data_IF_161722365263
#
_entry.id   IF_161722365263
#
_cell.length_a   1.000
_cell.length_b   1.000
_cell.length_c   1.000
_cell.angle_alpha   90.00
_cell.angle_beta   90.00
_cell.angle_gamma   90.00
#
_symmetry.space_group_name_H-M   'P 1'
#
loop_
_entity.id
_entity.type
_entity.pdbx_description
1 polymer ?
#
# COMPACT_ATOMS: atom_id res chain seq x y z
N UNK A 1 0.62 -35.04 10.48
CA UNK A 1 1.43 -34.62 9.45
C UNK A 1 1.35 -33.14 9.55
N UNK A 2 2.38 -32.43 9.12
CA UNK A 2 2.12 -31.27 8.90
C UNK A 2 2.85 -31.02 7.61
N UNK A 3 1.25 -30.29 7.06
CA UNK A 3 1.46 -29.63 5.51
C UNK A 3 1.01 -28.21 5.55
N UNK A 4 2.47 -27.51 6.13
CA UNK A 4 2.51 -25.93 5.81
C UNK A 4 2.61 -25.85 4.37
N UNK A 5 1.74 -25.50 3.62
CA UNK A 5 1.42 -24.91 2.40
C UNK A 5 2.37 -23.54 2.42
N UNK A 6 3.77 -23.45 1.65
CA UNK A 6 4.82 -22.10 1.73
C UNK A 6 3.05 -20.93 1.15
N UNK A 7 3.00 -20.42 2.29
CA UNK A 7 2.41 -19.26 1.20
C UNK A 7 3.04 -18.36 0.88
N UNK A 8 3.22 -17.74 -0.60
CA UNK A 8 4.13 -17.17 -1.12
C UNK A 8 3.64 -15.75 -0.66
N UNK A 9 4.44 -15.38 0.50
CA UNK A 9 4.34 -14.18 0.71
C UNK A 9 5.05 -13.15 0.05
N UNK A 10 4.53 -11.89 -0.96
CA UNK A 10 5.24 -10.89 -1.44
C UNK A 10 5.52 -10.49 -0.88
N UNK A 11 7.03 -9.95 -0.96
CA UNK A 11 8.14 -9.61 -0.20
C UNK A 11 8.51 -8.22 -1.41
N UNK A 12 8.40 -6.84 -0.95
CA UNK A 12 9.02 -6.02 -1.08
C UNK A 12 10.00 -5.56 -0.38
N UNK A 13 11.36 -5.63 -1.57
CA UNK A 13 12.75 -4.51 -1.22
C UNK A 13 12.65 -2.84 -0.59
N UNK A 14 12.89 -2.97 0.26
CA UNK A 14 13.47 -1.17 0.52
C UNK A 14 12.92 -0.30 -0.03
N UNK A 15 14.21 -0.41 -1.67
CA UNK A 15 13.41 0.47 -2.89
C UNK A 15 12.51 0.41 -3.50
N UNK A 16 11.81 -1.15 -3.79
CA UNK A 16 10.27 -1.39 -3.92
C UNK A 16 9.22 -0.69 -3.22
N UNK A 17 9.38 -0.72 -2.15
CA UNK A 17 8.42 -0.46 -0.90
C UNK A 17 8.48 1.18 -0.79
N UNK A 18 9.73 1.52 -1.36
CA UNK A 18 9.72 3.55 -1.17
C UNK A 18 9.26 3.86 -2.35
N UNK A 19 9.18 3.45 -3.56
CA UNK A 19 8.81 3.47 -4.93
C UNK A 19 7.35 3.36 -4.64
N UNK A 20 7.11 2.38 -4.26
CA UNK A 20 5.67 2.57 -3.99
C UNK A 20 4.71 3.44 -3.28
N UNK A 21 5.47 3.71 -2.33
CA UNK A 21 4.91 5.01 -1.34
C UNK A 21 5.13 6.34 -1.89
N UNK A 22 6.21 6.71 -2.78
CA UNK A 22 6.13 7.47 -3.84
C UNK A 22 5.62 8.03 -4.71
N UNK A 23 5.19 6.51 -5.25
CA UNK A 23 4.12 7.28 -6.54
C UNK A 23 2.65 6.73 -6.08
N UNK A 24 2.45 6.33 -4.91
CA UNK A 24 0.94 6.28 -4.39
C UNK A 24 0.44 8.10 -3.97
N UNK A 25 1.62 8.28 -3.17
CA UNK A 25 1.52 9.58 -2.75
C UNK A 25 1.57 10.63 -3.75
N UNK A 26 2.01 10.75 -4.89
CA UNK A 26 2.24 11.28 -6.12
C UNK A 26 0.86 11.64 -6.61
N UNK A 27 0.39 10.63 -6.61
CA UNK A 27 -0.90 10.41 -7.49
C UNK A 27 -1.93 10.82 -6.39
N UNK A 28 -1.96 10.01 -5.33
CA UNK A 28 -2.89 11.20 -4.36
C UNK A 28 -3.10 12.21 -3.78
N UNK A 29 -1.67 12.74 -3.77
CA UNK A 29 -1.54 14.24 -4.09
C UNK A 29 -2.38 15.07 -5.02
N UNK A 30 -1.76 14.82 -6.37
CA UNK A 30 -2.50 15.47 -7.30
C UNK A 30 -3.86 15.10 -7.17
N UNK A 31 -4.78 14.43 -6.30
CA UNK A 31 -6.05 14.77 -6.58
C UNK A 31 -7.08 13.61 -6.88
N UNK A 32 -5.81 12.63 -7.14
CA UNK A 32 -6.18 11.28 -7.84
C UNK A 32 -6.85 10.13 -7.08
N UNK A 33 -8.42 9.95 -6.71
CA UNK A 33 -8.64 8.67 -5.81
C UNK A 33 -7.93 7.63 -5.73
N UNK A 34 -7.63 7.57 -4.32
CA UNK A 34 -6.91 5.83 -3.45
C UNK A 34 -7.03 4.79 -4.35
N UNK A 35 -8.33 4.75 -5.32
CA UNK A 35 -8.45 3.24 -5.84
C UNK A 35 -8.01 3.44 -7.29
N UNK A 36 -8.16 4.97 -7.50
CA UNK A 36 -7.47 4.95 -9.15
C UNK A 36 -6.24 5.03 -9.04
N UNK A 37 -5.89 5.46 -8.08
CA UNK A 37 -4.28 4.98 -8.29
C UNK A 37 -3.55 4.15 -7.92
N UNK A 38 -3.57 3.23 -7.24
CA UNK A 38 -3.67 2.07 -7.10
C UNK A 38 -4.29 1.34 -8.77
N UNK A 39 -4.94 1.51 -9.22
CA UNK A 39 -5.43 0.70 -9.97
C UNK A 39 -4.17 1.42 -11.46
N UNK A 40 -4.22 2.90 -11.58
CA UNK A 40 -2.94 2.88 -12.69
C UNK A 40 -1.69 2.54 -12.25
N UNK A 41 -1.10 2.32 -10.93
CA UNK A 41 0.00 1.65 -10.27
C UNK A 41 0.10 0.32 -10.66
N UNK A 42 -0.64 -0.18 -11.01
CA UNK A 42 -1.11 -1.79 -10.95
C UNK A 42 -0.68 -2.10 -12.27
N UNK A 43 -0.90 -1.00 -13.47
CA UNK A 43 -0.67 -1.22 -14.90
C UNK A 43 0.93 -0.31 -15.38
N UNK A 44 1.51 0.14 -14.55
CA UNK A 44 2.86 0.66 -14.88
C UNK A 44 3.87 -0.03 -14.17
N UNK A 45 3.80 -0.99 -12.89
CA UNK A 45 4.76 -1.59 -12.37
C UNK A 45 4.76 -3.01 -11.63
N UNK A 46 4.92 -3.89 -13.45
CA UNK A 46 4.54 -4.81 -13.44
C UNK A 46 5.00 -5.83 -12.09
N UNK A 47 6.37 -5.68 -11.47
CA UNK A 47 6.77 -6.07 -10.33
C UNK A 47 6.31 -6.29 -8.83
N UNK A 48 5.07 -5.11 -8.93
CA UNK A 48 4.54 -4.64 -7.72
C UNK A 48 3.35 -5.23 -7.86
N UNK A 49 2.52 -5.64 -9.08
CA UNK A 49 1.31 -5.29 -9.69
C UNK A 49 0.62 -6.22 -8.38
N UNK A 50 0.91 -7.50 -8.49
CA UNK A 50 0.19 -8.36 -7.69
C UNK A 50 0.05 -7.38 -5.90
N UNK A 51 0.84 -6.92 -5.19
CA UNK A 51 -0.04 -6.42 -4.27
C UNK A 51 -0.49 -5.23 -4.20
N UNK A 52 0.20 -4.56 -5.35
CA UNK A 52 -1.10 -3.42 -5.88
C UNK A 52 -2.91 -3.76 -5.57
N UNK A 53 -2.90 -4.85 -6.59
CA UNK A 53 -3.92 -5.26 -7.12
C UNK A 53 -4.74 -5.63 -5.81
N UNK A 54 -4.24 -6.51 -4.93
CA UNK A 54 -4.40 -7.35 -3.60
C UNK A 54 -5.10 -6.00 -2.69
N UNK A 55 -4.27 -4.93 -2.23
CA UNK A 55 -5.10 -4.04 -1.85
C UNK A 55 -6.36 -3.58 -2.58
N UNK A 56 -5.96 -3.50 -3.91
CA UNK A 56 -7.04 -2.34 -4.89
C UNK A 56 -8.25 -3.21 -4.15
N UNK A 57 -8.17 -5.01 -4.63
CA UNK A 57 -9.79 -5.62 -4.31
C UNK A 57 -10.28 -5.56 -3.21
N UNK A 58 -9.55 -5.45 -2.13
CA UNK A 58 -9.68 -5.91 -0.39
C UNK A 58 -10.18 -4.08 -0.04
N UNK A 59 -10.29 -3.29 -0.53
CA UNK A 59 -10.49 -1.95 -0.75
C UNK A 59 -11.96 -1.66 -1.34
N UNK A 60 -11.99 -2.14 -2.37
CA UNK A 60 -12.78 -2.08 -3.49
C UNK A 60 -14.45 -2.89 -2.73
N UNK A 61 -13.56 -3.65 -1.69
CA UNK A 61 -14.69 -4.76 -1.42
C UNK A 61 -14.79 -4.06 -0.09
N UNK A 62 -14.65 -3.34 0.51
CA UNK A 62 -15.02 -2.12 1.76
C UNK A 62 -14.14 -2.61 2.91
N UNK A 63 -12.67 -3.09 3.14
CA UNK A 63 -11.85 -2.85 3.84
C UNK A 63 -11.64 -1.71 4.29
N UNK A 64 -11.46 -2.21 5.30
CA UNK A 64 -10.25 -1.19 6.11
C UNK A 64 -8.78 -0.85 4.95
N UNK A 65 -8.04 0.62 5.35
CA UNK A 65 -6.91 0.95 5.02
C UNK A 65 -5.87 0.02 5.46
N UNK A 66 -5.45 -0.14 6.70
CA UNK A 66 -4.06 -0.84 7.46
C UNK A 66 -4.76 -2.01 6.80
N UNK A 67 -5.35 -3.06 6.88
CA UNK A 67 -6.31 -4.28 6.78
C UNK A 67 -6.01 -4.66 5.54
N UNK A 68 -6.24 -3.60 4.36
CA UNK A 68 -6.50 -3.87 3.01
C UNK A 68 -4.36 -4.00 2.86
N UNK A 69 -3.86 -3.54 3.57
CA UNK A 69 -2.34 -3.59 3.38
C UNK A 69 -1.88 -4.29 3.98
N UNK A 70 -1.70 -4.33 5.14
CA UNK A 70 -1.26 -6.10 6.16
C UNK A 70 -1.52 -7.00 5.52
N UNK A 71 -2.97 -7.30 4.69
CA UNK A 71 -3.59 -8.50 4.17
C UNK A 71 -2.44 -9.12 2.62
N UNK A 72 -1.99 -7.63 2.27
CA UNK A 72 -1.62 -7.96 0.60
C UNK A 72 -0.28 -8.03 1.02
N UNK A 73 0.61 -7.93 1.98
CA UNK A 73 2.65 -8.16 1.66
C UNK A 73 2.79 -8.11 3.33
N UNK A 74 3.66 -8.81 3.48
CA UNK A 74 4.22 -8.59 4.85
C UNK A 74 5.71 -7.34 5.04
N UNK A 75 5.04 -6.73 3.67
CA UNK A 75 6.59 -5.83 3.88
C UNK A 75 5.84 -4.29 4.71
N UNK A 76 4.61 -4.58 4.43
CA UNK A 76 4.21 -3.50 5.60
C UNK A 76 3.47 -3.65 6.78
N UNK A 77 5.20 -3.03 7.38
CA UNK A 77 4.94 -3.23 9.18
C UNK A 77 4.14 -2.77 10.28
N UNK A 78 4.06 -2.82 11.11
CA UNK A 78 3.38 -2.65 12.09
C UNK A 78 2.91 -1.02 12.34
N UNK A 79 4.23 -0.18 11.81
CA UNK A 79 4.44 1.38 12.27
C UNK A 79 3.56 1.62 10.61
N UNK A 80 4.07 1.03 9.91
CA UNK A 80 3.30 1.71 8.17
C UNK A 80 1.99 1.44 8.25
N UNK A 81 0.87 0.20 8.95
CA UNK A 81 -0.22 0.58 9.42
C UNK A 81 -0.64 1.20 10.32
N UNK A 82 -0.18 1.44 11.39
CA UNK A 82 -0.68 2.49 12.28
C UNK A 82 -0.78 3.51 11.76
N UNK A 83 0.49 4.40 11.14
CA UNK A 83 0.69 5.16 10.24
C UNK A 83 -0.91 5.58 9.04
N UNK A 84 -0.88 4.52 8.54
CA UNK A 84 -2.42 4.43 7.32
C UNK A 84 -3.74 4.57 7.92
N UNK A 85 -3.92 3.98 9.09
CA UNK A 85 -5.11 3.84 9.81
C UNK A 85 -4.99 5.33 10.50
N UNK A 86 -4.06 6.30 10.95
CA UNK A 86 -3.82 7.18 11.29
C UNK A 86 -4.21 8.27 10.66
N UNK A 87 -3.66 8.22 9.08
CA UNK A 87 -3.72 9.16 7.78
C UNK A 87 -5.76 9.02 7.27
N UNK A 88 -5.97 7.99 7.80
CA UNK A 88 -7.51 7.21 7.12
C UNK A 88 -8.41 8.53 7.93
N UNK A 89 -8.22 7.83 9.68
CA UNK A 89 -8.84 8.73 10.77
C UNK A 89 -8.88 10.12 10.70
N UNK A 90 -7.88 10.82 10.96
CA UNK A 90 -7.64 11.98 10.60
C UNK A 90 -7.76 12.44 8.96
N UNK A 91 -7.98 12.06 7.74
CA UNK A 91 -7.98 12.47 6.60
C UNK A 91 -6.37 13.20 5.74
N UNK A 92 -5.32 12.84 6.66
CA UNK A 92 -3.99 13.13 7.07
C UNK A 92 -3.55 12.17 5.75
N UNK A 93 -4.33 11.45 5.01
CA UNK A 93 -3.47 10.20 4.29
C UNK A 93 -2.36 11.10 3.27
N UNK A 94 -2.56 11.72 2.55
CA UNK A 94 -1.73 12.33 1.94
C UNK A 94 0.07 12.45 2.68
N UNK A 95 -0.32 12.95 3.76
CA UNK A 95 1.09 13.16 4.58
C UNK A 95 1.31 12.43 5.36
N UNK A 96 0.54 10.87 5.48
CA UNK A 96 1.07 10.03 5.88
C UNK A 96 1.94 9.37 4.84
N UNK A 97 1.00 9.14 3.44
CA UNK A 97 1.86 8.39 2.52
C UNK A 97 3.68 9.39 1.83
N UNK A 98 3.48 10.56 2.18
CA UNK A 98 4.87 11.33 1.55
C UNK A 98 5.48 10.69 2.64
N UNK A 99 5.25 10.83 4.54
CA UNK A 99 6.48 10.40 5.01
C UNK A 99 6.95 8.56 4.75
N UNK A 100 6.39 8.10 4.63
CA UNK A 100 6.48 6.55 4.13
C UNK A 100 7.30 6.75 2.62
N UNK A 101 6.83 7.71 2.06
CA UNK A 101 7.59 7.40 0.64
C UNK A 101 8.94 8.06 1.11
N UNK A 102 9.62 8.40 2.69
CA UNK A 102 10.71 9.15 2.88
C UNK A 102 10.31 10.92 2.52
N UNK A 103 10.13 11.25 1.75
CA UNK A 103 9.44 12.78 1.81
C UNK A 103 9.53 13.30 2.73
N UNK A 104 10.47 13.72 3.30
CA UNK A 104 10.42 15.03 4.36
C UNK A 104 10.14 16.31 3.67
N UNK A 105 9.16 16.77 4.16
CA UNK A 105 8.84 18.30 4.27
C UNK A 105 9.84 19.20 4.36
#
# INVERSE_FOLDING_TARGET
MPSSRASTEFHLSLAQLRGFFTQLHLLVESGIGLLDALEAMAREAPEIDQTVERIHLRLRAGSELEAAFGKASSSFDRLTLGLLRLGRETGMLVKVLGRLAGRSE
#
